data_IF_279471951089
#
_entry.id   IF_279471951089
#
_cell.length_a   1.000
_cell.length_b   1.000
_cell.length_c   1.000
_cell.angle_alpha   90.00
_cell.angle_beta   90.00
_cell.angle_gamma   90.00
#
_symmetry.space_group_name_H-M   'P 1'
#
loop_
_entity.id
_entity.type
_entity.pdbx_description
1 polymer ?
#
# COMPACT_ATOMS: atom_id res chain seq x y z
N UNK A 1 0.21 -2.99 -14.91
CA UNK A 1 -0.67 -3.92 -14.04
C UNK A 1 -0.51 -4.29 -12.88
N UNK A 2 0.76 -4.61 -12.30
CA UNK A 2 0.76 -4.98 -10.77
C UNK A 2 -0.12 -3.79 -9.62
N UNK A 3 0.79 -2.73 -10.20
CA UNK A 3 -0.41 -1.34 -9.08
C UNK A 3 -1.87 -1.41 -9.34
N UNK A 4 -1.89 -1.32 -10.63
CA UNK A 4 -3.69 -1.36 -10.72
C UNK A 4 -4.38 -2.46 -10.24
N UNK A 5 -4.04 -4.01 -10.59
CA UNK A 5 -4.09 -5.13 -9.94
C UNK A 5 -4.11 -5.23 -8.35
N UNK A 6 -2.77 -4.50 -7.77
CA UNK A 6 -2.75 -4.77 -6.65
C UNK A 6 -3.79 -3.90 -5.42
N UNK A 7 -4.04 -2.22 -6.26
CA UNK A 7 -4.91 -1.65 -5.90
C UNK A 7 -6.55 -1.91 -5.68
N UNK A 8 -7.10 -2.57 -6.21
CA UNK A 8 -7.77 -3.23 -6.53
C UNK A 8 -8.03 -4.80 -5.59
N UNK A 9 -6.95 -5.06 -5.48
CA UNK A 9 -7.16 -6.01 -4.22
C UNK A 9 -7.40 -5.62 -3.12
N UNK A 10 -6.45 -4.40 -2.48
CA UNK A 10 -6.20 -4.11 -1.70
C UNK A 10 -7.95 -3.06 -1.37
N UNK A 11 -8.82 -2.43 -2.29
CA UNK A 11 -9.94 -1.96 -1.70
C UNK A 11 -11.19 -3.29 -1.74
N UNK A 12 -10.69 -4.26 -2.75
CA UNK A 12 -11.61 -5.53 -1.72
C UNK A 12 -11.30 -6.24 -0.56
N UNK A 13 -10.20 -6.07 -0.15
CA UNK A 13 -10.07 -6.22 1.30
C UNK A 13 -10.90 -5.48 2.20
N UNK A 14 -10.52 -4.08 2.33
CA UNK A 14 -11.03 -2.77 2.56
C UNK A 14 -12.37 -3.04 2.31
N UNK A 15 -13.38 -3.02 1.39
CA UNK A 15 -14.75 -3.24 1.05
C UNK A 15 -15.13 -4.79 1.90
N UNK A 16 -14.41 -5.83 2.46
CA UNK A 16 -14.75 -7.50 3.50
C UNK A 16 -14.34 -6.38 4.88
N UNK A 17 -14.35 -5.25 5.09
CA UNK A 17 -14.59 -5.25 6.60
C UNK A 17 -15.52 -5.08 7.19
N UNK A 18 -15.60 -5.07 8.46
CA UNK A 18 -17.23 -5.12 9.34
C UNK A 18 -17.86 -3.48 9.02
N UNK A 19 -16.60 -2.79 9.32
CA UNK A 19 -17.00 -1.72 9.44
C UNK A 19 -15.90 -0.79 8.37
N UNK A 20 -16.55 -0.04 7.42
CA UNK A 20 -16.05 0.67 6.91
C UNK A 20 -15.72 2.60 6.90
N UNK A 21 -14.80 3.09 7.42
CA UNK A 21 -15.42 4.60 7.73
C UNK A 21 -16.27 5.05 6.59
N UNK A 22 -17.28 6.02 6.92
CA UNK A 22 -18.36 6.27 6.16
C UNK A 22 -17.38 7.17 5.08
N UNK A 23 -16.78 8.09 5.31
CA UNK A 23 -16.10 8.80 3.75
C UNK A 23 -15.30 8.08 3.29
N UNK A 24 -14.58 6.71 3.62
CA UNK A 24 -14.03 6.13 2.71
C UNK A 24 -14.99 5.03 1.71
N UNK A 25 -16.23 4.75 2.44
CA UNK A 25 -17.10 4.27 1.87
C UNK A 25 -17.92 4.57 1.06
N UNK A 26 -17.73 6.23 0.90
CA UNK A 26 -18.42 7.17 -0.30
C UNK A 26 -17.28 7.32 -1.34
N UNK A 27 -16.09 6.89 -0.60
CA UNK A 27 -14.68 6.94 -1.48
C UNK A 27 -14.69 6.13 -3.00
N UNK A 28 -14.35 7.06 -4.27
CA UNK A 28 -14.11 6.43 -5.31
C UNK A 28 -12.88 5.29 -4.70
N UNK A 29 -13.51 4.34 -5.22
CA UNK A 29 -12.81 2.57 -4.95
C UNK A 29 -12.01 2.51 -3.76
N UNK A 30 -12.67 3.46 -2.53
CA UNK A 30 -12.28 3.46 -1.42
C UNK A 30 -10.87 3.99 -1.34
N UNK A 31 -10.64 4.97 -1.45
CA UNK A 31 -9.50 5.27 -1.74
C UNK A 31 -8.17 4.89 -2.52
N UNK A 32 -8.02 3.86 -3.24
CA UNK A 32 -7.50 2.72 -4.32
C UNK A 32 -7.35 3.67 -5.51
N UNK A 33 -6.53 3.88 -6.37
CA UNK A 33 -6.31 4.15 -7.69
C UNK A 33 -7.28 2.93 -8.92
N UNK A 34 -7.92 3.56 -9.26
CA UNK A 34 -8.83 2.56 -10.94
C UNK A 34 -7.53 3.59 -12.24
N UNK A 35 -7.50 2.11 -13.22
CA UNK A 35 -6.65 2.35 -14.15
C UNK A 35 -7.51 1.31 -15.26
N UNK A 36 -7.08 2.24 -16.58
CA UNK A 36 -7.65 1.64 -17.64
C UNK A 36 -6.45 1.50 -18.47
N UNK A 37 -6.04 0.37 -19.27
CA UNK A 37 -4.86 0.58 -20.47
C UNK A 37 -5.49 0.97 -21.28
N UNK A 38 -4.02 1.54 -22.20
CA UNK A 38 -4.46 3.01 -23.19
C UNK A 38 -3.07 2.38 -24.24
N UNK A 39 -3.19 2.73 -25.60
CA UNK A 39 -2.27 3.13 -26.67
C UNK A 39 -2.05 4.16 -27.01
N UNK A 40 -1.29 5.17 -26.39
CA UNK A 40 -1.04 6.58 -26.42
C UNK A 40 -0.29 6.11 -27.98
N UNK A 41 -0.87 7.51 -29.11
CA UNK A 41 -0.74 8.11 -30.33
C UNK A 41 -0.64 9.46 -30.21
N UNK A 42 0.72 10.15 -30.73
CA UNK A 42 0.65 11.41 -31.12
C UNK A 42 0.72 11.68 -33.05
N UNK A 43 0.21 11.97 -33.67
CA UNK A 43 0.14 12.09 -34.81
C UNK A 43 0.32 11.07 -35.76
N UNK A 44 -0.06 9.81 -35.54
CA UNK A 44 -0.57 8.90 -35.86
C UNK A 44 0.66 8.32 -35.66
N UNK A 45 1.81 8.85 -34.52
CA UNK A 45 3.17 7.80 -34.46
C UNK A 45 2.53 7.25 -32.69
N UNK A 46 2.67 5.67 -32.72
CA UNK A 46 2.55 4.69 -31.35
C UNK A 46 3.77 5.39 -30.38
N UNK A 47 3.51 5.65 -29.04
CA UNK A 47 4.09 5.81 -28.12
C UNK A 47 4.79 4.88 -26.86
N UNK A 48 3.54 3.74 -27.15
CA UNK A 48 3.15 3.34 -26.30
C UNK A 48 2.09 2.40 -25.46
N UNK A 49 2.26 1.54 -24.13
CA UNK A 49 0.93 1.44 -23.89
C UNK A 49 1.00 1.13 -22.75
N UNK A 50 0.17 2.44 -22.18
CA UNK A 50 -0.03 3.34 -20.79
C UNK A 50 -1.04 2.54 -19.84
N UNK A 51 -0.87 2.50 -18.67
CA UNK A 51 -2.72 2.88 -17.99
C UNK A 51 -3.09 4.40 -17.90
N UNK A 52 -4.20 4.77 -17.76
CA UNK A 52 -4.72 6.14 -17.22
C UNK A 52 -5.61 6.03 -16.35
N UNK A 53 -5.17 6.45 -15.28
CA UNK A 53 -5.19 6.19 -13.86
C UNK A 53 -5.51 7.74 -13.13
N UNK A 54 -6.84 6.96 -12.08
CA UNK A 54 -7.39 8.63 -11.32
C UNK A 54 -6.49 9.11 -10.88
N UNK A 55 -6.74 10.71 -10.64
CA UNK A 55 -5.71 11.44 -10.38
C UNK A 55 -5.88 11.03 -8.02
N UNK A 56 -5.15 11.63 -7.15
CA UNK A 56 -4.45 12.13 -6.33
C UNK A 56 -5.92 13.15 -5.38
N UNK A 57 -7.19 12.90 -5.68
CA UNK A 57 -8.23 13.91 -5.60
C UNK A 57 -8.94 13.89 -4.27
N UNK A 58 -9.63 14.82 -3.77
CA UNK A 58 -10.76 14.77 -2.47
C UNK A 58 -11.57 13.88 -2.94
N UNK A 59 -12.47 13.50 -4.11
CA UNK A 59 -13.16 12.74 -4.62
C UNK A 59 -12.51 10.90 -4.95
N UNK A 60 -11.25 10.68 -4.80
CA UNK A 60 -10.42 9.61 -4.60
C UNK A 60 -10.93 9.03 -3.28
N UNK A 61 -10.54 10.02 -2.28
CA UNK A 61 -10.28 9.75 -0.93
C UNK A 61 -11.72 10.27 0.09
N UNK A 62 -12.70 10.42 -0.74
CA UNK A 62 -13.89 10.61 -0.64
C UNK A 62 -14.10 12.12 0.54
N UNK A 63 -13.57 13.25 0.28
CA UNK A 63 -13.95 13.99 0.98
C UNK A 63 -14.63 15.05 -0.03
N UNK A 64 -15.91 15.39 1.10
CA UNK A 64 -16.59 16.87 0.06
C UNK A 64 -16.02 17.92 0.88
N UNK A 65 -15.14 18.89 1.54
CA UNK A 65 -14.48 19.67 2.34
C UNK A 65 -13.42 19.16 2.85
N UNK A 66 -12.21 19.45 2.99
CA UNK A 66 -11.40 19.00 3.74
C UNK A 66 -10.98 19.90 4.79
N UNK A 67 -11.32 19.30 6.30
CA UNK A 67 -11.06 20.45 7.49
C UNK A 67 -9.61 20.50 7.50
N UNK A 68 -9.33 21.92 8.47
CA UNK A 68 -7.66 22.24 8.42
C UNK A 68 -7.36 21.47 8.87
N UNK A 69 -7.49 20.12 10.15
CA UNK A 69 -7.05 19.22 10.32
C UNK A 69 -6.81 17.89 9.98
N UNK A 70 -7.32 18.08 8.91
CA UNK A 70 -7.55 16.72 7.91
C UNK A 70 -6.98 16.72 6.60
N UNK A 71 -6.94 15.31 5.85
CA UNK A 71 -6.44 15.38 4.47
C UNK A 71 -5.82 14.02 4.41
N UNK A 72 -4.80 14.14 3.32
CA UNK A 72 -3.91 12.26 2.95
C UNK A 72 -2.52 13.11 3.15
N UNK A 73 -1.97 12.34 3.47
CA UNK A 73 -0.34 12.58 3.70
C UNK A 73 0.19 10.97 3.31
N UNK A 74 1.12 11.36 2.04
CA UNK A 74 2.25 10.55 1.51
C UNK A 74 3.42 10.29 1.90
N UNK A 75 3.65 8.97 2.47
CA UNK A 75 5.13 9.43 3.39
C UNK A 75 6.36 8.73 1.97
N UNK A 76 7.47 10.01 2.47
CA UNK A 76 8.08 10.16 1.42
C UNK A 76 9.48 9.38 1.30
N UNK A 77 10.62 9.13 0.22
CA UNK A 77 12.05 8.93 0.79
C UNK A 77 12.66 8.89 2.29
N UNK A 78 12.41 10.12 2.49
CA UNK A 78 13.07 10.90 3.83
C UNK A 78 12.42 10.40 5.30
N UNK A 79 11.13 9.60 5.07
CA UNK A 79 10.03 9.13 6.46
C UNK A 79 11.49 8.29 6.97
N UNK A 80 12.24 7.99 7.16
CA UNK A 80 13.52 7.09 7.46
C UNK A 80 13.84 6.61 8.57
N UNK A 81 13.26 7.78 9.45
CA UNK A 81 13.32 7.43 11.38
C UNK A 81 12.21 6.42 11.34
N UNK A 82 12.29 5.21 11.03
CA UNK A 82 11.44 4.07 10.91
C UNK A 82 10.02 4.17 10.29
N UNK A 83 9.65 5.28 10.15
CA UNK A 83 8.80 5.59 9.94
C UNK A 83 7.42 5.58 11.04
N UNK A 84 7.31 6.92 11.94
CA UNK A 84 6.97 7.37 13.14
C UNK A 84 7.65 6.84 13.97
N UNK A 85 9.12 6.80 14.04
CA UNK A 85 10.18 6.22 15.33
C UNK A 85 10.35 8.19 15.96
N UNK A 86 9.96 9.31 15.15
CA UNK A 86 10.08 10.33 16.11
C UNK A 86 8.60 10.60 16.54
N UNK A 87 8.66 11.43 17.52
CA UNK A 87 7.32 12.72 18.08
C UNK A 87 6.82 13.79 16.80
N UNK A 88 7.62 14.01 15.82
CA UNK A 88 7.89 15.46 14.99
C UNK A 88 8.08 14.58 13.86
N UNK A 89 6.82 15.14 12.91
CA UNK A 89 6.79 15.06 11.43
C UNK A 89 7.04 16.13 10.52
N UNK A 90 7.78 15.83 9.68
CA UNK A 90 7.38 17.44 8.90
C UNK A 90 7.00 17.00 7.78
N UNK A 91 5.68 17.61 7.78
CA UNK A 91 4.40 17.65 6.18
C UNK A 91 5.04 18.90 5.52
N UNK A 92 4.55 18.56 4.21
CA UNK A 92 5.06 19.96 3.17
C UNK A 92 3.75 19.94 2.21
N UNK A 93 3.42 21.01 0.76
CA UNK A 93 2.72 20.83 0.19
C UNK A 93 3.38 20.77 -0.67
N UNK A 94 4.86 20.57 -0.81
CA UNK A 94 5.29 20.52 -2.27
C UNK A 94 6.61 19.80 -1.91
N UNK A 95 7.10 18.54 -1.93
CA UNK A 95 8.17 17.64 -1.53
C UNK A 95 9.41 17.90 -2.27
N UNK A 96 8.96 19.10 -3.66
CA UNK A 96 10.20 19.08 -4.69
C UNK A 96 10.24 20.36 -4.05
N UNK A 97 9.71 21.46 -3.44
CA UNK A 97 10.43 22.86 -3.01
C UNK A 97 10.95 21.83 -1.17
N UNK A 98 10.72 21.37 -0.95
CA UNK A 98 10.70 20.89 0.79
C UNK A 98 10.95 18.82 0.78
N UNK A 99 12.57 18.76 0.25
CA UNK A 99 12.77 17.32 0.08
C UNK A 99 13.20 16.74 1.35
N UNK A 100 13.47 17.52 2.10
CA UNK A 100 13.80 16.93 3.28
C UNK A 100 12.47 16.56 4.24
N UNK A 101 11.15 17.11 3.43
CA UNK A 101 10.32 16.41 4.65
C UNK A 101 9.48 15.22 4.80
N UNK A 102 9.15 14.66 5.58
CA UNK A 102 8.91 13.36 5.53
C UNK A 102 7.66 12.99 4.95
N UNK A 103 6.85 13.92 4.60
CA UNK A 103 5.64 13.35 4.03
C UNK A 103 4.96 14.70 3.26
N UNK A 104 4.64 14.24 2.75
CA UNK A 104 3.84 14.98 1.13
C UNK A 104 2.06 15.40 1.55
N UNK A 105 1.62 16.30 1.65
CA UNK A 105 0.00 16.57 1.45
C UNK A 105 -0.43 16.44 0.20
N UNK A 106 -1.56 15.21 0.13
CA UNK A 106 -1.90 15.00 -1.32
C UNK A 106 -3.13 15.63 -1.37
N UNK A 107 -4.04 15.85 0.00
CA UNK A 107 -5.31 16.08 -0.39
C UNK A 107 -5.71 17.09 1.06
N UNK A 108 -6.07 17.97 0.70
CA UNK A 108 -6.20 19.35 1.98
C UNK A 108 -4.70 20.38 1.46
N UNK A 109 -4.09 21.11 2.72
CA UNK A 109 -3.10 22.02 2.76
C UNK A 109 -2.38 21.75 3.98
N UNK A 110 -1.00 22.23 4.18
CA UNK A 110 -0.43 22.07 5.28
C UNK A 110 -0.83 23.61 5.97
N UNK A 111 -1.38 22.92 7.52
CA UNK A 111 -1.96 23.93 8.12
C UNK A 111 -1.36 23.65 9.94
N UNK A 112 -1.20 24.55 10.80
CA UNK A 112 -1.08 24.27 12.09
C UNK A 112 -1.28 23.61 12.54
N UNK A 113 -2.71 23.52 12.63
CA UNK A 113 -3.76 22.04 12.39
C UNK A 113 -3.92 20.80 12.45
N UNK A 114 -3.53 20.85 11.22
CA UNK A 114 -3.10 19.20 10.57
C UNK A 114 -1.52 18.81 10.57
N UNK A 115 -0.65 19.67 11.07
CA UNK A 115 0.98 19.23 11.58
C UNK A 115 0.88 19.02 12.86
N UNK A 116 -0.32 19.61 14.11
CA UNK A 116 -0.42 19.20 14.81
C UNK A 116 -1.27 17.93 15.59
N UNK A 117 -2.37 17.58 14.29
CA UNK A 117 -2.77 16.47 14.27
C UNK A 117 -1.76 14.97 13.87
N UNK A 118 -0.77 15.34 12.89
CA UNK A 118 0.01 14.36 12.70
C UNK A 118 1.64 14.06 13.19
N UNK A 119 1.55 15.21 14.27
CA UNK A 119 2.83 15.07 15.84
C UNK A 119 1.96 14.44 16.66
N UNK A 120 0.49 14.46 16.76
CA UNK A 120 -0.34 13.76 17.76
C UNK A 120 -0.20 12.13 17.65
N UNK A 121 -0.47 11.52 16.40
CA UNK A 121 0.04 10.20 16.07
C UNK A 121 1.69 9.84 16.10
N UNK A 122 2.16 10.91 15.93
CA UNK A 122 3.61 10.70 16.05
C UNK A 122 4.04 10.05 17.48
N UNK A 123 4.01 11.20 18.39
CA UNK A 123 3.92 10.72 19.72
C UNK A 123 3.55 9.62 20.15
N UNK A 124 2.50 9.59 19.96
CA UNK A 124 1.74 8.12 20.59
C UNK A 124 2.27 7.13 19.93
N UNK A 125 2.67 6.74 18.48
CA UNK A 125 3.45 5.54 18.35
C UNK A 125 4.73 5.83 18.55
N UNK A 126 5.79 6.66 18.90
CA UNK A 126 6.89 6.34 19.27
C UNK A 126 7.47 6.45 20.68
N UNK A 127 6.19 7.36 21.22
CA UNK A 127 7.03 7.32 22.78
C UNK A 127 5.64 6.39 23.57
N UNK A 128 4.30 6.09 23.52
CA UNK A 128 3.96 5.52 24.46
C UNK A 128 4.40 4.11 24.84
N UNK A 129 4.09 4.03 26.16
CA UNK A 129 4.64 1.98 26.65
C UNK A 129 3.82 1.30 25.69
N UNK A 130 3.86 0.07 25.92
CA UNK A 130 3.03 -0.95 24.87
C UNK A 130 1.37 -1.59 25.59
N UNK A 131 1.37 -0.92 26.90
CA UNK A 131 0.07 -0.82 27.51
C UNK A 131 -0.93 0.31 26.70
N UNK A 132 0.08 1.25 27.18
CA UNK A 132 -1.05 2.49 26.46
C UNK A 132 -1.20 2.02 24.78
N UNK A 133 -0.61 2.07 24.17
CA UNK A 133 -0.14 1.87 22.33
C UNK A 133 -1.62 0.58 22.40
N UNK A 134 -1.90 -0.20 23.20
CA UNK A 134 -2.67 -1.14 22.88
C UNK A 134 -4.08 -1.20 22.96
N UNK A 135 -4.22 -0.24 24.82
CA UNK A 135 -5.40 0.44 24.96
C UNK A 135 -5.80 1.18 24.66
N UNK A 136 -5.11 2.52 24.22
CA UNK A 136 -5.63 3.61 23.56
C UNK A 136 -5.67 3.56 21.84
N UNK A 137 -5.11 2.80 21.25
CA UNK A 137 -5.00 2.56 19.64
C UNK A 137 -6.03 3.32 19.00
N UNK A 138 -7.21 2.98 19.44
CA UNK A 138 -8.20 3.52 18.37
C UNK A 138 -9.25 4.89 18.49
N UNK A 139 -8.36 5.55 19.95
CA UNK A 139 -8.09 6.96 19.38
C UNK A 139 -7.27 7.56 19.08
N UNK A 140 -6.58 6.96 17.92
CA UNK A 140 -5.34 7.81 17.49
C UNK A 140 -5.49 6.52 15.71
N UNK A 141 -5.70 5.16 15.37
CA UNK A 141 -5.60 4.56 13.97
C UNK A 141 -6.79 4.01 14.09
N UNK A 142 -7.28 3.20 12.86
CA UNK A 142 -8.31 2.29 12.86
C UNK A 142 -7.98 0.71 12.56
N UNK A 143 -8.16 -0.18 13.53
CA UNK A 143 -7.31 -0.74 13.43
C UNK A 143 -8.03 -1.87 12.31
N UNK A 144 -8.75 -1.89 11.75
CA UNK A 144 -9.70 -2.92 11.00
C UNK A 144 -8.07 -2.03 9.42
N UNK A 145 -8.07 -0.96 9.35
CA UNK A 145 -7.09 -0.33 7.96
C UNK A 145 -5.48 -0.87 8.27
N UNK A 146 -4.89 -0.76 9.54
CA UNK A 146 -3.56 -1.04 9.71
C UNK A 146 -3.23 -2.45 9.97
N UNK A 147 -4.11 -3.36 10.57
CA UNK A 147 -4.15 -4.61 9.87
C UNK A 147 -4.35 -5.19 8.63
N UNK A 148 -5.00 -4.86 7.90
CA UNK A 148 -5.63 -4.95 6.32
C UNK A 148 -3.71 -4.92 5.69
N UNK A 149 -3.61 -3.91 5.89
CA UNK A 149 -2.51 -3.08 5.04
C UNK A 149 -1.18 -4.21 5.65
N UNK A 150 -1.12 -4.34 7.01
CA UNK A 150 0.25 -5.56 7.67
C UNK A 150 0.08 -6.54 6.81
N UNK A 151 -1.21 -7.40 6.42
CA UNK A 151 -1.65 -8.53 6.00
C UNK A 151 -1.31 -8.40 4.34
N UNK A 152 -1.72 -6.98 3.66
CA UNK A 152 -1.21 -6.35 2.55
C UNK A 152 0.40 -7.00 1.94
N UNK A 153 0.44 -5.62 3.02
CA UNK A 153 2.13 -5.97 2.81
C UNK A 153 3.19 -6.87 2.89
N UNK A 154 2.89 -8.20 3.89
CA UNK A 154 3.45 -9.33 3.48
C UNK A 154 3.05 -10.06 2.29
N UNK A 155 1.38 -9.94 2.28
CA UNK A 155 0.74 -11.15 1.11
C UNK A 155 1.02 -10.63 -0.47
N UNK A 156 1.22 -9.51 -0.24
CA UNK A 156 1.43 -8.72 -1.67
C UNK A 156 3.21 -8.27 -2.26
N UNK A 157 3.75 -8.34 -0.37
CA UNK A 157 5.27 -8.23 -0.78
C UNK A 157 5.70 -7.12 -1.61
N UNK A 158 4.71 -5.98 -1.04
CA UNK A 158 4.96 -4.19 -0.88
C UNK A 158 6.30 -4.18 -0.35
N UNK A 159 6.98 -4.55 -1.58
CA UNK A 159 9.02 -4.38 -0.93
C UNK A 159 9.39 -3.16 -1.32
N UNK A 160 8.76 -2.28 -1.78
CA UNK A 160 9.32 -0.31 -1.65
C UNK A 160 7.78 0.48 -1.05
N UNK A 161 6.85 -0.25 0.12
CA UNK A 161 6.09 0.64 0.53
C UNK A 161 6.30 0.21 1.99
N UNK A 162 7.48 0.17 2.65
CA UNK A 162 7.84 0.21 4.34
C UNK A 162 7.81 1.42 4.80
N UNK A 163 8.47 2.54 4.11
CA UNK A 163 8.61 3.82 4.63
C UNK A 163 7.92 4.93 3.89
N UNK A 164 7.75 4.85 2.39
CA UNK A 164 6.91 5.36 1.84
C UNK A 164 6.24 4.75 0.43
N UNK A 165 4.93 5.07 -0.08
CA UNK A 165 4.20 4.49 -0.97
C UNK A 165 3.32 4.28 0.21
N UNK A 166 2.72 4.65 0.76
CA UNK A 166 1.66 4.74 1.87
C UNK A 166 0.95 5.90 1.70
N UNK A 167 -0.12 6.00 1.66
CA UNK A 167 -0.86 7.17 2.32
C UNK A 167 -1.57 7.13 3.29
N UNK A 168 -1.37 8.13 4.58
CA UNK A 168 -1.99 8.26 5.67
C UNK A 168 -2.68 9.12 5.75
N UNK A 169 -4.07 8.84 5.26
CA UNK A 169 -5.74 9.23 5.46
C UNK A 169 -6.01 10.02 6.74
N UNK A 170 -6.36 10.98 7.28
CA UNK A 170 -7.55 11.38 8.09
C UNK A 170 -8.84 11.86 7.52
N UNK A 171 -9.75 11.86 8.49
CA UNK A 171 -11.26 12.87 8.15
C UNK A 171 -11.13 13.80 9.08
N UNK A 172 -10.95 13.80 10.26
CA UNK A 172 -10.84 14.51 11.45
C UNK A 172 -9.50 14.88 12.34
N UNK A 173 -8.72 14.44 11.86
CA UNK A 173 -7.00 14.80 12.30
C UNK A 173 -7.15 13.77 13.63
N UNK A 174 -8.16 13.21 13.89
CA UNK A 174 -7.96 12.19 15.19
C UNK A 174 -7.35 10.70 14.81
N UNK A 175 -8.25 10.01 14.05
CA UNK A 175 -7.98 8.93 13.54
C UNK A 175 -7.54 8.37 11.78
N UNK A 176 -6.82 7.92 12.14
CA UNK A 176 -5.54 7.90 10.62
C UNK A 176 -6.00 6.31 9.80
N UNK A 177 -5.75 6.22 8.60
CA UNK A 177 -6.03 5.07 8.07
C UNK A 177 -5.05 5.18 7.32
N UNK A 178 -3.89 4.42 7.28
CA UNK A 178 -3.12 3.58 6.36
C UNK A 178 -3.60 3.21 4.74
N UNK A 179 -3.60 3.48 4.06
CA UNK A 179 -4.02 3.43 2.23
C UNK A 179 -2.23 2.71 1.65
N UNK A 180 -2.66 2.01 1.19
CA UNK A 180 -1.27 1.35 0.35
C UNK A 180 -1.07 2.93 -1.22
N UNK A 181 0.09 3.00 -1.56
CA UNK A 181 -0.27 3.58 -3.30
C UNK A 181 0.96 3.15 -3.92
N UNK A 182 1.35 3.31 -4.93
CA UNK A 182 2.52 2.83 -6.12
C UNK A 182 2.58 1.46 -6.32
N UNK A 183 2.13 0.74 -6.20
CA UNK A 183 2.15 -0.85 -5.96
C UNK A 183 2.44 -1.40 -6.97
N UNK A 184 3.39 -1.17 -7.94
CA UNK A 184 4.14 -1.24 -8.83
C UNK A 184 5.14 -2.58 -8.80
N UNK A 185 5.69 -1.88 -7.48
CA UNK A 185 6.47 -3.06 -6.55
C UNK A 185 6.48 -4.35 -5.75
N UNK A 186 5.54 -5.07 -6.41
CA UNK A 186 4.41 -5.85 -5.45
C UNK A 186 5.05 -7.65 -6.40
N UNK A 187 4.35 -8.47 -5.76
CA UNK A 187 4.44 -10.03 -6.57
C UNK A 187 5.82 -10.51 -7.13
N UNK A 188 6.62 -9.96 -6.25
CA UNK A 188 7.98 -10.62 -6.95
C UNK A 188 8.78 -9.64 -7.76
N UNK A 189 8.33 -8.39 -8.07
CA UNK A 189 9.11 -7.69 -8.65
C UNK A 189 9.66 -6.67 -8.42
N UNK A 190 11.24 -5.99 -8.07
CA UNK A 190 11.61 -4.91 -7.73
C UNK A 190 11.30 -4.00 -8.17
N UNK A 191 11.87 -2.89 -7.69
CA UNK A 191 11.44 -1.46 -7.88
C UNK A 191 12.09 -0.37 -8.74
N UNK A 192 13.23 -1.49 -9.31
CA UNK A 192 13.92 -0.97 -10.59
C UNK A 192 13.76 -1.67 -11.82
N UNK A 193 12.58 -2.64 -11.72
CA UNK A 193 11.69 -3.80 -12.68
C UNK A 193 13.09 -4.53 -13.67
N UNK A 194 13.79 -4.60 -13.12
CA UNK A 194 15.08 -4.98 -13.65
C UNK A 194 15.51 -6.71 -13.19
N UNK A 195 14.61 -7.21 -11.70
CA UNK A 195 15.06 -8.28 -11.24
C UNK A 195 14.42 -8.73 -10.54
N UNK A 196 14.09 -10.15 -10.10
CA UNK A 196 13.19 -10.88 -9.24
C UNK A 196 13.27 -10.43 -7.74
N UNK A 197 12.37 -10.10 -6.39
CA UNK A 197 12.78 -9.72 -5.49
C UNK A 197 11.75 -11.30 -5.39
N UNK A 198 12.40 -11.89 -4.04
CA UNK A 198 12.89 -13.05 -3.37
C UNK A 198 10.98 -13.66 -2.87
N UNK A 199 10.51 -14.28 -3.79
CA UNK A 199 9.17 -15.02 -3.27
C UNK A 199 8.84 -15.26 -2.10
N UNK A 200 9.65 -15.56 -1.37
CA UNK A 200 9.88 -16.31 -0.39
C UNK A 200 10.22 -15.80 1.30
N UNK A 201 10.38 -14.41 0.49
CA UNK A 201 10.58 -13.46 2.09
C UNK A 201 9.23 -13.12 3.27
N UNK A 202 10.22 -13.58 4.40
CA UNK A 202 8.96 -12.74 5.49
C UNK A 202 9.72 -10.91 5.46
N UNK A 203 8.76 -10.47 5.01
CA UNK A 203 8.46 -8.84 4.98
C UNK A 203 8.38 -8.41 6.33
N UNK A 204 7.14 -8.86 6.95
CA UNK A 204 7.28 -8.87 8.77
C UNK A 204 8.13 -8.44 9.66
N UNK A 205 9.65 -9.37 8.88
CA UNK A 205 10.74 -9.98 9.51
C UNK A 205 10.16 -10.37 11.31
N UNK A 206 9.26 -11.49 10.68
CA UNK A 206 9.09 -12.41 12.26
C UNK A 206 10.01 -12.97 12.83
N UNK A 207 11.07 -13.53 11.78
CA UNK A 207 12.02 -14.43 12.02
C UNK A 207 11.72 -15.78 12.37
N UNK A 208 10.79 -16.44 11.66
CA UNK A 208 9.88 -17.72 11.71
C UNK A 208 10.26 -18.52 9.86
N UNK A 209 11.29 -18.01 9.29
CA UNK A 209 11.61 -17.84 8.23
C UNK A 209 12.95 -17.66 8.23
N UNK A 210 13.53 -18.37 7.27
CA UNK A 210 15.24 -18.00 7.04
C UNK A 210 15.86 -17.03 6.28
N UNK A 211 14.32 -16.54 5.58
CA UNK A 211 14.24 -15.78 4.42
C UNK A 211 13.79 -14.72 5.14
N UNK A 212 14.63 -13.58 5.71
CA UNK A 212 13.98 -11.93 6.52
C UNK A 212 14.67 -10.92 5.87
N UNK A 213 13.37 -9.74 5.48
CA UNK A 213 13.79 -8.60 4.95
C UNK A 213 14.46 -7.73 6.25
N UNK A 214 16.36 -8.07 5.97
CA UNK A 214 16.88 -7.76 7.02
C UNK A 214 17.38 -5.85 6.92
N UNK A 215 17.58 -5.66 7.81
CA UNK A 215 17.76 -3.86 8.25
C UNK A 215 16.67 -3.49 8.20
N UNK A 216 15.70 -4.03 8.92
CA UNK A 216 14.48 -3.52 9.91
C UNK A 216 13.52 -2.82 8.52
N UNK A 217 13.02 -3.20 7.95
CA UNK A 217 11.88 -3.11 7.16
C UNK A 217 10.61 -3.43 7.21
N UNK A 218 9.74 -2.44 8.55
CA UNK A 218 8.37 -2.80 8.91
C UNK A 218 8.83 -0.96 9.63
N UNK A 219 7.76 -0.28 9.80
CA UNK A 219 8.53 1.20 10.67
C UNK A 219 7.70 0.92 11.86
N UNK A 220 7.59 1.67 12.79
CA UNK A 220 7.45 1.97 13.62
C UNK A 220 6.03 1.07 14.01
N UNK A 221 5.02 1.74 13.39
CA UNK A 221 3.73 1.70 13.71
C UNK A 221 3.32 0.32 13.48
N UNK A 222 4.03 -0.10 12.39
CA UNK A 222 3.27 -1.55 11.70
C UNK A 222 4.14 -2.62 12.54
N UNK A 223 5.19 -2.39 13.27
CA UNK A 223 6.00 -3.40 14.16
C UNK A 223 4.98 -3.53 15.59
N UNK A 224 5.33 -2.17 15.81
CA UNK A 224 4.39 -2.21 17.40
C UNK A 224 2.87 -2.94 17.40
N UNK A 225 2.18 -2.50 15.88
CA UNK A 225 0.98 -2.85 15.62
C UNK A 225 0.95 -4.59 15.62
N UNK A 226 1.95 -5.29 14.88
CA UNK A 226 2.56 -6.53 15.00
C UNK A 226 2.34 -7.40 16.15
N UNK A 227 2.99 -6.78 17.00
CA UNK A 227 3.49 -7.00 18.52
C UNK A 227 2.05 -6.63 19.37
N UNK A 228 1.32 -5.78 19.59
CA UNK A 228 0.52 -5.75 19.96
C UNK A 228 -0.67 -6.29 19.70
N UNK A 229 -1.04 -6.39 18.37
CA UNK A 229 -2.18 -7.12 18.04
C UNK A 229 -2.61 -8.41 17.39
N UNK A 230 -1.75 -9.35 17.73
CA UNK A 230 -1.32 -10.49 16.92
C UNK A 230 -2.77 -11.42 16.69
N UNK A 231 -3.66 -11.57 17.69
CA UNK A 231 -5.03 -12.50 17.80
C UNK A 231 -5.56 -11.78 16.43
N UNK A 232 -5.83 -10.32 17.06
CA UNK A 232 -6.68 -10.12 15.58
C UNK A 232 -6.09 -9.95 14.45
N UNK A 233 -5.47 -9.49 14.19
CA UNK A 233 -4.31 -10.06 12.85
C UNK A 233 -4.35 -11.49 11.89
N UNK A 234 -4.16 -12.40 13.14
CA UNK A 234 -4.79 -14.05 12.84
C UNK A 234 -5.80 -14.29 12.60
N UNK A 235 -6.90 -13.63 12.99
CA UNK A 235 -8.54 -14.00 12.98
C UNK A 235 -8.92 -12.98 11.61
N UNK A 236 -8.37 -11.82 11.32
CA UNK A 236 -8.62 -10.97 10.19
C UNK A 236 -7.73 -11.46 8.65
N UNK A 237 -6.61 -12.18 9.03
CA UNK A 237 -6.34 -12.93 8.05
C UNK A 237 -7.24 -14.52 7.76
N UNK A 238 -7.00 -14.88 8.60
CA UNK A 238 -7.72 -16.33 8.31
C UNK A 238 -9.35 -16.01 7.65
N UNK A 239 -9.71 -14.71 7.95
CA UNK A 239 -11.66 -13.92 7.31
C UNK A 239 -10.93 -13.91 5.91
N UNK A 240 -9.81 -12.91 5.31
CA UNK A 240 -9.84 -12.71 4.23
C UNK A 240 -9.30 -13.99 3.35
N UNK A 241 -8.84 -14.98 4.05
CA UNK A 241 -8.45 -15.93 3.04
C UNK A 241 -9.49 -17.07 2.88
N UNK A 242 -10.53 -16.96 3.13
CA UNK A 242 -12.27 -17.60 2.75
C UNK A 242 -13.05 -17.16 1.41
N UNK A 243 -12.05 -15.62 1.39
CA UNK A 243 -12.94 -15.10 -0.05
C UNK A 243 -12.07 -14.24 -0.93
N UNK A 244 -11.63 -13.15 -0.03
CA UNK A 244 -11.15 -12.02 -0.87
C UNK A 244 -9.64 -12.39 -0.77
N UNK A 245 -8.84 -12.91 -0.30
CA UNK A 245 -7.49 -13.19 0.09
C UNK A 245 -6.73 -14.51 -0.53
N UNK A 246 -7.38 -15.12 -1.63
CA UNK A 246 -7.26 -16.03 -2.24
C UNK A 246 -5.97 -16.20 -3.55
N UNK A 247 -4.85 -17.30 -3.92
CA UNK A 247 -4.13 -17.66 -4.59
C UNK A 247 -5.32 -17.54 -6.01
N UNK A 248 -6.24 -18.26 -5.93
CA UNK A 248 -7.17 -17.86 -7.48
C UNK A 248 -7.48 -16.53 -7.65
N UNK A 249 -8.12 -16.21 -7.19
CA UNK A 249 -8.72 -15.08 -6.96
C UNK A 249 -7.70 -13.65 -7.34
N UNK A 250 -6.48 -13.87 -6.53
CA UNK A 250 -5.22 -12.93 -6.84
C UNK A 250 -4.68 -13.14 -8.37
N UNK A 251 -4.37 -14.57 -8.33
CA UNK A 251 -3.91 -14.86 -10.39
C UNK A 251 -5.17 -14.31 -11.42
N UNK A 252 -5.98 -14.74 -10.88
CA UNK A 252 -7.47 -14.40 -12.06
C UNK A 252 -7.88 -13.15 -12.32
N UNK A 253 -7.18 -11.87 -11.21
CA UNK A 253 -7.78 -10.86 -11.66
C UNK A 253 -6.61 -10.14 -11.95
N UNK A 254 -5.26 -10.99 -12.47
CA UNK A 254 -3.93 -10.43 -13.07
C UNK A 254 -4.25 -10.88 -14.78
N UNK A 255 -4.65 -11.89 -14.64
CA UNK A 255 -5.47 -12.14 -16.12
C UNK A 255 -6.39 -11.86 -16.61
N UNK A 256 -7.02 -11.46 -16.06
CA UNK A 256 -8.34 -10.80 -16.54
C UNK A 256 -7.96 -9.40 -16.93
N UNK A 257 -7.06 -8.87 -15.96
CA UNK A 257 -6.39 -7.36 -16.56
C UNK A 257 -5.42 -7.68 -17.93
N UNK A 258 -4.63 -8.62 -17.74
CA UNK A 258 -3.67 -8.96 -18.92
C UNK A 258 -4.51 -9.22 -20.16
N UNK A 259 -5.72 -9.88 -20.18
CA UNK A 259 -6.86 -9.75 -21.08
C UNK A 259 -7.51 -8.95 -21.87
N UNK A 260 -7.96 -8.31 -20.68
CA UNK A 260 -8.20 -6.81 -21.36
C UNK A 260 -7.03 -5.95 -21.58
N UNK A 261 -5.65 -6.34 -21.75
CA UNK A 261 -4.69 -5.22 -22.91
C UNK A 261 -4.61 -5.76 -24.05
N UNK A 262 -4.83 -7.54 -23.88
CA UNK A 262 -5.34 -7.91 -25.23
C UNK A 262 -3.41 -8.28 -25.65
N UNK A 263 -3.09 -9.25 -26.45
CA UNK A 263 -1.86 -9.79 -26.37
C UNK A 263 -1.68 -8.92 -28.09
N UNK A 264 -1.92 -8.52 -29.17
CA UNK A 264 -1.75 -7.28 -30.09
C UNK A 264 -1.26 -6.06 -29.44
N UNK A 265 -1.61 -5.53 -27.96
CA UNK A 265 -1.29 -4.23 -27.51
C UNK A 265 0.03 -4.52 -27.13
N UNK A 266 0.79 -5.88 -26.15
CA UNK A 266 1.78 -6.19 -25.94
C UNK A 266 2.71 -6.55 -26.99
N UNK A 267 2.28 -7.17 -28.26
CA UNK A 267 3.31 -7.28 -29.33
C UNK A 267 3.60 -6.05 -29.80
N UNK A 268 2.88 -4.94 -30.24
CA UNK A 268 3.22 -3.38 -30.37
C UNK A 268 3.97 -3.00 -29.70
N UNK A 269 3.84 -2.92 -28.10
CA UNK A 269 4.93 -2.11 -26.74
C UNK A 269 6.10 -2.52 -26.74
N UNK A 270 6.40 -4.36 -26.54
CA UNK A 270 7.57 -5.08 -26.98
C UNK A 270 8.36 -4.63 -28.22
N UNK A 271 7.57 -4.46 -29.59
CA UNK A 271 7.96 -3.98 -31.05
C UNK A 271 8.61 -2.73 -30.71
N UNK A 272 7.95 -1.60 -30.33
CA UNK A 272 8.34 -0.32 -29.33
C UNK A 272 9.80 -0.31 -28.65
N UNK A 273 9.58 -1.26 -27.91
CA UNK A 273 10.39 -0.88 -26.44
C UNK A 273 10.79 -2.03 -26.36
N UNK A 274 11.95 -2.97 -27.21
CA UNK A 274 12.11 -4.02 -26.86
C UNK A 274 12.98 -4.46 -25.71
N UNK A 275 13.75 -3.45 -25.34
CA UNK A 275 14.16 -3.77 -23.56
C UNK A 275 13.58 -2.51 -22.08
N UNK A 276 12.41 -3.03 -22.51
CA UNK A 276 11.49 -3.06 -21.20
C UNK A 276 12.54 -3.77 -20.40
N UNK A 277 12.76 -3.05 -18.69
CA UNK A 277 13.35 -4.11 -17.91
C UNK A 277 12.83 -4.86 -17.21
N UNK A 278 11.86 -5.35 -17.30
CA UNK A 278 10.78 -6.37 -17.31
C UNK A 278 10.30 -7.75 -18.06
N UNK A 279 10.82 -7.72 -19.18
CA UNK A 279 10.70 -8.95 -20.44
C UNK A 279 10.31 -10.01 -19.44
N UNK A 280 11.31 -10.76 -18.45
CA UNK A 280 11.34 -11.88 -17.62
C UNK A 280 10.11 -12.26 -16.75
N UNK A 281 9.78 -10.82 -16.41
CA UNK A 281 8.51 -10.91 -15.35
C UNK A 281 6.97 -11.05 -16.07
N UNK A 282 6.98 -12.86 -16.79
CA UNK A 282 5.47 -12.98 -17.01
C UNK A 282 4.19 -13.80 -16.16
N UNK A 283 3.25 -13.77 -17.01
CA UNK A 283 2.06 -14.26 -16.51
C UNK A 283 2.76 -15.59 -15.71
N UNK A 284 3.56 -16.52 -16.06
CA UNK A 284 3.87 -17.84 -15.22
C UNK A 284 4.64 -17.74 -14.39
N UNK A 285 5.29 -16.53 -14.29
CA UNK A 285 6.29 -16.15 -13.36
C UNK A 285 5.17 -15.06 -12.51
N UNK A 286 4.72 -14.63 -12.43
CA UNK A 286 3.74 -13.80 -11.34
C UNK A 286 2.96 -14.93 -10.83
N UNK A 287 2.58 -16.00 -12.00
CA UNK A 287 1.19 -16.75 -11.18
C UNK A 287 2.27 -17.75 -9.76
N UNK A 288 3.29 -18.46 -10.08
CA UNK A 288 4.42 -18.71 -9.36
C UNK A 288 4.48 -18.03 -8.04
N UNK A 289 4.80 -16.62 -8.41
CA UNK A 289 5.47 -15.94 -7.07
C UNK A 289 3.70 -15.74 -6.13
N UNK A 290 2.67 -15.78 -6.49
CA UNK A 290 1.44 -15.60 -6.15
C UNK A 290 1.45 -17.06 -5.01
N UNK A 291 1.62 -17.96 -5.68
CA UNK A 291 1.21 -19.46 -5.13
C UNK A 291 2.49 -19.51 -3.85
N UNK A 292 3.51 -18.64 -4.00
CA UNK A 292 4.54 -18.98 -3.24
C UNK A 292 4.10 -18.03 -1.76
N UNK A 293 4.21 -16.89 -2.10
CA UNK A 293 3.38 -15.69 -0.91
C UNK A 293 2.54 -16.36 0.18
N UNK A 294 1.31 -16.80 -0.95
CA UNK A 294 0.20 -17.44 -0.11
C UNK A 294 0.95 -18.24 0.93
N UNK A 295 1.24 -19.34 0.33
CA UNK A 295 2.31 -20.28 0.73
C UNK A 295 3.09 -19.90 2.23
N UNK A 296 3.81 -18.84 2.01
CA UNK A 296 4.82 -18.26 2.85
C UNK A 296 3.94 -17.49 3.84
N UNK A 297 3.01 -16.63 3.60
CA UNK A 297 2.08 -15.97 4.14
C UNK A 297 1.14 -16.87 5.16
N UNK A 298 0.04 -17.97 4.52
CA UNK A 298 -0.11 -19.06 5.51
C UNK A 298 0.31 -19.52 6.59
N UNK A 299 2.07 -19.66 5.76
CA UNK A 299 2.95 -20.28 7.86
C UNK A 299 3.33 -19.23 8.30
N UNK A 300 3.06 -18.09 8.05
CA UNK A 300 3.50 -16.93 8.82
C UNK A 300 2.44 -16.20 9.75
N UNK A 301 0.90 -16.31 9.38
CA UNK A 301 -0.17 -15.71 10.07
C UNK A 301 -0.79 -17.16 10.71
N UNK A 302 -0.05 -18.42 10.37
CA UNK A 302 -0.77 -19.52 11.59
C UNK A 302 0.32 -19.34 12.65
N UNK A 303 1.70 -19.13 12.46
CA UNK A 303 2.36 -18.98 13.30
C UNK A 303 2.81 -17.38 14.35
N UNK A 304 2.32 -16.54 13.92
CA UNK A 304 2.33 -15.38 14.95
C UNK A 304 1.95 -15.43 16.27
#
# INVERSE_FOLDING_TARGET
>A
MLNIVSAKLFAEITENRANVNSNLLNASMLGEIQGTPALLYTNSSFHGLYTINTGKDENLFGFDNVPSNAGVLEAQNHFTDKGFGKPTIVITDDITANPDADMEVQVGTTTPEFQAATNRLAQFVSQSDDATFHDQFSQYLDLEAVIDFLIFYQVAECSDSYIKNIEYTTYDGNIWLPIPYDLDSTWGLNWDGKTIFDPEMDMLNTGLTSKNFANFKLNMLMNRTLKAFKPEIKARYTQLRTSVLTPDKVTSMFEEFMDSVGTNAYAKELSRWPNIPSTFFDFKTLRKNVITRFRISDYIFKNL
#
